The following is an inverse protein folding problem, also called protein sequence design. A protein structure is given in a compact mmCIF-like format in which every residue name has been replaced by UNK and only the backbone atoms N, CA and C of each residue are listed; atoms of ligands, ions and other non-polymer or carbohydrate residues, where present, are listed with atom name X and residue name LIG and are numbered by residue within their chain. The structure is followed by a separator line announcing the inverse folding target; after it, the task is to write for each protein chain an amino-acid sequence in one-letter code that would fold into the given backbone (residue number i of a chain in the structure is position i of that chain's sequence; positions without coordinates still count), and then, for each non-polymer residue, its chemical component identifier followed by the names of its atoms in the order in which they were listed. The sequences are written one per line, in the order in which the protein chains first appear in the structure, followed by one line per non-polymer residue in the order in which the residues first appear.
data_IF_393434957455
#
_entry.id   IF_393434957455
#
_cell.length_a   1.000
_cell.length_b   1.000
_cell.length_c   1.000
_cell.angle_alpha   90.00
_cell.angle_beta   90.00
_cell.angle_gamma   90.00
#
_symmetry.space_group_name_H-M   'P 1'
#
loop_
_entity.id
_entity.type
_entity.pdbx_description
1 polymer ?
#
# COMPACT_ATOMS: atom_id res chain seq x y z
N UNK A 1 21.34 -79.16 13.94
CA UNK A 1 21.48 -80.13 12.19
C UNK A 1 20.18 -78.81 11.47
N UNK A 2 20.91 -77.72 10.95
CA UNK A 2 22.49 -78.43 9.80
C UNK A 2 21.98 -78.16 8.23
N UNK A 3 21.73 -77.07 7.76
CA UNK A 3 22.18 -76.80 6.62
C UNK A 3 22.48 -75.17 5.75
N UNK A 4 23.30 -75.45 5.20
CA UNK A 4 24.21 -74.79 4.49
C UNK A 4 23.49 -74.11 3.20
N UNK A 5 23.81 -72.43 3.21
CA UNK A 5 23.97 -72.52 1.30
C UNK A 5 23.34 -70.70 0.91
N UNK A 6 23.51 -69.76 0.53
CA UNK A 6 24.58 -69.47 -0.09
C UNK A 6 25.37 -67.73 -0.28
N UNK A 7 26.23 -67.08 0.01
CA UNK A 7 26.76 -65.91 -0.45
C UNK A 7 26.97 -66.16 -1.68
N UNK A 8 26.05 -64.87 -2.46
CA UNK A 8 26.73 -64.32 -3.84
C UNK A 8 26.81 -63.02 -3.60
N UNK A 9 28.68 -62.59 -3.77
CA UNK A 9 28.41 -61.38 -3.69
C UNK A 9 28.32 -60.05 -4.46
N UNK A 10 27.51 -59.16 -4.42
CA UNK A 10 27.45 -57.94 -5.05
C UNK A 10 28.13 -57.23 -5.43
N UNK A 11 28.33 -56.60 -6.79
CA UNK A 11 29.80 -55.84 -7.19
C UNK A 11 28.94 -54.24 -6.96
N UNK A 12 29.99 -53.60 -6.16
CA UNK A 12 30.08 -52.26 -6.01
C UNK A 12 30.37 -51.50 -7.52
N UNK A 13 29.18 -50.68 -8.34
CA UNK A 13 30.16 -49.99 -8.84
C UNK A 13 30.47 -48.49 -8.36
N UNK A 14 31.68 -48.03 -8.53
CA UNK A 14 32.49 -46.89 -8.23
C UNK A 14 32.28 -45.92 -9.31
N UNK A 15 31.74 -44.35 -9.09
CA UNK A 15 31.68 -43.52 -9.75
C UNK A 15 33.26 -43.18 -9.46
N UNK A 16 33.70 -42.79 -10.95
CA UNK A 16 34.96 -42.11 -11.30
C UNK A 16 34.72 -40.91 -12.40
N UNK A 17 34.56 -39.39 -12.41
CA UNK A 17 34.10 -38.51 -12.46
C UNK A 17 34.66 -38.21 -14.07
N UNK A 18 34.08 -37.50 -14.67
CA UNK A 18 34.69 -36.28 -15.68
C UNK A 18 34.10 -34.85 -15.32
N UNK A 19 34.88 -33.95 -15.07
CA UNK A 19 34.83 -33.24 -15.10
C UNK A 19 34.69 -32.19 -16.47
N UNK A 20 34.01 -31.87 -16.60
CA UNK A 20 33.11 -30.69 -17.79
C UNK A 20 33.44 -29.09 -17.46
N UNK A 21 34.32 -28.40 -18.02
CA UNK A 21 34.41 -27.05 -17.70
C UNK A 21 33.21 -26.27 -18.30
N UNK A 22 32.94 -25.38 -18.01
CA UNK A 22 32.08 -24.09 -18.41
C UNK A 22 32.96 -23.00 -19.04
N UNK A 23 32.57 -22.80 -20.29
CA UNK A 23 32.71 -21.74 -21.07
C UNK A 23 31.94 -20.90 -20.75
N UNK A 24 32.84 -19.59 -20.71
CA UNK A 24 31.76 -17.97 -20.38
C UNK A 24 30.85 -17.46 -21.40
N UNK A 25 29.60 -17.67 -21.25
CA UNK A 25 28.87 -17.12 -22.38
C UNK A 25 28.59 -15.56 -21.81
N UNK A 26 29.20 -14.63 -22.20
CA UNK A 26 27.90 -13.35 -21.66
C UNK A 26 26.70 -13.09 -22.55
N UNK A 27 25.92 -13.30 -20.88
CA UNK A 27 24.42 -12.62 -21.47
C UNK A 27 24.34 -11.08 -21.20
N UNK A 28 23.48 -10.50 -21.90
CA UNK A 28 23.84 -8.97 -21.60
C UNK A 28 22.66 -8.62 -20.79
N UNK A 29 23.14 -7.48 -20.48
CA UNK A 29 22.00 -6.70 -19.06
C UNK A 29 20.55 -6.69 -19.48
N UNK A 30 19.54 -6.88 -19.09
CA UNK A 30 18.02 -6.97 -19.49
C UNK A 30 18.30 -5.23 -18.80
N UNK A 31 17.43 -3.90 -20.19
CA UNK A 31 17.19 -2.92 -20.03
C UNK A 31 16.08 -2.69 -18.75
N UNK A 32 15.68 -1.54 -18.34
CA UNK A 32 14.93 -1.37 -17.63
C UNK A 32 13.12 -0.46 -18.27
N UNK A 33 11.97 -1.10 -17.64
CA UNK A 33 11.33 -1.15 -18.63
C UNK A 33 10.67 0.52 -18.34
N UNK A 34 9.42 0.95 -19.86
CA UNK A 34 9.60 2.02 -20.02
C UNK A 34 8.21 2.86 -18.99
N UNK A 35 8.41 3.72 -18.46
CA UNK A 35 7.93 4.98 -17.54
C UNK A 35 6.29 4.36 -17.70
N UNK A 36 5.28 4.54 -17.03
CA UNK A 36 3.77 4.18 -16.90
C UNK A 36 3.56 5.31 -17.78
N UNK A 37 2.19 5.79 -17.97
CA UNK A 37 1.59 6.74 -18.41
C UNK A 37 0.84 7.57 -17.18
N UNK A 38 0.92 9.24 -17.12
CA UNK A 38 0.16 9.72 -16.24
C UNK A 38 -1.40 9.54 -16.00
N UNK A 39 -2.23 9.33 -14.89
CA UNK A 39 -3.12 9.21 -14.43
C UNK A 39 -4.16 10.83 -14.97
N UNK A 40 -5.17 10.29 -15.90
CA UNK A 40 -6.18 11.57 -15.69
C UNK A 40 -6.75 12.44 -14.96
N UNK A 41 -6.41 13.79 -14.89
CA UNK A 41 -7.06 14.60 -13.67
C UNK A 41 -8.71 14.62 -14.07
N UNK A 42 -9.44 14.74 -12.63
CA UNK A 42 -10.35 15.20 -12.73
C UNK A 42 -10.67 16.68 -13.60
N UNK A 43 -12.10 17.12 -13.93
CA UNK A 43 -12.04 18.42 -14.13
C UNK A 43 -12.34 19.33 -13.03
N UNK A 44 -11.98 20.85 -13.70
CA UNK A 44 -12.40 21.98 -12.91
C UNK A 44 -13.50 22.31 -12.66
N UNK A 45 -14.32 21.93 -11.38
CA UNK A 45 -15.37 22.92 -10.63
C UNK A 45 -15.80 24.51 -11.58
N UNK A 46 -16.05 25.05 -12.50
CA UNK A 46 -16.29 26.36 -12.39
C UNK A 46 -17.21 26.91 -11.02
N UNK A 47 -16.46 27.82 -10.21
CA UNK A 47 -16.99 28.85 -10.10
C UNK A 47 -17.58 30.09 -10.37
N UNK A 48 -18.83 29.76 -10.10
CA UNK A 48 -19.36 31.24 -11.41
C UNK A 48 -19.13 32.81 -9.97
N UNK A 49 -18.81 33.71 -10.70
CA UNK A 49 -18.89 34.97 -10.05
C UNK A 49 -19.99 36.02 -10.53
N UNK A 50 -20.61 36.37 -9.04
CA UNK A 50 -21.68 36.77 -9.58
C UNK A 50 -21.31 38.62 -9.88
N UNK A 51 -21.98 38.80 -10.99
CA UNK A 51 -21.57 39.89 -11.76
C UNK A 51 -22.28 41.16 -11.15
N UNK A 52 -21.70 42.57 -11.19
CA UNK A 52 -22.19 43.43 -10.68
C UNK A 52 -23.05 44.62 -12.08
N UNK A 53 -24.13 44.96 -11.65
CA UNK A 53 -25.02 45.72 -12.46
C UNK A 53 -25.57 47.06 -12.11
N UNK A 54 -25.20 47.79 -12.64
CA UNK A 54 -25.78 49.09 -12.75
C UNK A 54 -27.37 48.80 -13.27
N UNK A 55 -28.15 49.74 -12.86
CA UNK A 55 -28.65 51.15 -13.22
C UNK A 55 -30.15 51.28 -12.77
N UNK A 56 -29.94 52.99 -12.39
CA UNK A 56 -31.28 53.48 -12.34
C UNK A 56 -32.00 53.72 -10.79
N UNK A 57 -32.52 54.85 -10.61
CA UNK A 57 -32.64 56.11 -11.47
C UNK A 57 -33.20 57.18 -10.13
N UNK A 58 -32.67 58.47 -10.07
CA UNK A 58 -34.08 59.68 -9.71
C UNK A 58 -35.06 59.53 -8.50
N UNK A 59 -34.50 60.37 -7.38
CA UNK A 59 -35.62 61.44 -7.21
C UNK A 59 -34.91 62.50 -5.87
N UNK A 60 -34.45 63.71 -6.26
CA UNK A 60 -34.14 64.33 -4.58
C UNK A 60 -35.39 65.32 -4.04
N UNK A 61 -35.89 65.74 -3.05
CA UNK A 61 -35.67 66.76 -2.55
C UNK A 61 -35.45 67.61 -1.29
N UNK A 62 -34.69 68.53 -1.77
CA UNK A 62 -34.27 69.90 -1.08
C UNK A 62 -34.72 70.12 0.06
N UNK A 63 -34.05 70.93 0.64
CA UNK A 63 -34.28 71.99 1.88
C UNK A 63 -35.10 71.67 3.57
N UNK A 64 -33.65 71.99 4.54
CA UNK A 64 -33.31 73.51 5.11
C UNK A 64 -32.14 73.50 5.90
N UNK A 65 -31.57 73.92 6.34
CA UNK A 65 -30.66 74.64 7.31
C UNK A 65 -31.40 74.95 8.60
N UNK A 66 -30.64 74.33 9.71
CA UNK A 66 -30.61 74.90 11.80
C UNK A 66 -29.93 74.42 12.08
N UNK A 67 -29.32 75.16 12.23
CA UNK A 67 -29.08 75.66 14.24
C UNK A 67 -28.55 74.62 15.23
N UNK A 68 -27.54 74.78 15.76
CA UNK A 68 -26.82 74.61 16.61
C UNK A 68 -27.83 73.99 17.72
N UNK A 69 -27.32 72.94 18.45
CA UNK A 69 -26.75 72.67 19.71
C UNK A 69 -25.88 71.91 20.49
N UNK A 70 -25.27 71.95 21.41
CA UNK A 70 -24.07 71.30 21.71
C UNK A 70 -25.17 69.70 22.89
N UNK A 71 -24.24 69.17 22.52
CA UNK A 71 -24.14 67.96 23.83
C UNK A 71 -23.12 67.39 23.81
N UNK A 72 -22.34 67.72 24.93
CA UNK A 72 -21.12 67.06 25.40
C UNK A 72 -21.09 65.10 24.93
N UNK A 73 -20.54 64.66 24.43
CA UNK A 73 -20.34 63.62 24.21
C UNK A 73 -18.77 63.18 24.67
N UNK A 74 -19.12 62.48 26.13
CA UNK A 74 -18.29 62.08 27.07
C UNK A 74 -17.24 60.91 26.57
N UNK A 75 -15.57 61.32 26.21
CA UNK A 75 -14.81 60.32 25.43
C UNK A 75 -15.72 58.86 26.14
N UNK A 76 -15.94 58.17 25.52
CA UNK A 76 -16.37 57.04 25.46
C UNK A 76 -15.03 55.54 25.32
N UNK A 77 -14.63 55.66 26.92
CA UNK A 77 -14.09 55.06 27.15
C UNK A 77 -13.08 53.79 26.14
N UNK A 78 -11.79 53.79 26.31
CA UNK A 78 -11.01 53.69 24.92
C UNK A 78 -11.22 51.75 24.46
N UNK A 79 -11.33 51.37 23.39
CA UNK A 79 -10.69 50.53 22.83
C UNK A 79 -10.65 49.86 23.87
N UNK A 80 -11.71 48.46 23.89
CA UNK A 80 -11.59 46.64 23.97
C UNK A 80 -10.56 46.44 22.91
N UNK A 81 -9.19 46.34 23.45
CA UNK A 81 -8.19 45.70 22.42
C UNK A 81 -9.07 44.48 21.30
N UNK A 82 -9.18 44.81 20.26
CA UNK A 82 -9.87 44.46 19.43
C UNK A 82 -8.55 42.64 18.99
N UNK A 83 -9.37 41.61 19.17
CA UNK A 83 -7.99 40.87 18.79
C UNK A 83 -8.16 40.17 17.58
N UNK A 84 -6.47 40.14 17.47
CA UNK A 84 -6.25 40.12 15.90
C UNK A 84 -5.74 38.31 15.86
N UNK A 85 -5.40 38.72 14.61
CA UNK A 85 -4.82 36.83 13.93
C UNK A 85 -5.33 36.13 13.80
N UNK A 86 -5.07 35.06 13.49
CA UNK A 86 -5.69 34.17 12.64
C UNK A 86 -6.23 33.36 13.78
N UNK A 87 -6.25 32.99 14.94
CA UNK A 87 -7.43 32.51 16.03
C UNK A 87 -7.79 33.37 17.16
N UNK A 88 -8.73 33.54 16.43
CA UNK A 88 -9.85 34.51 17.15
C UNK A 88 -11.17 34.00 16.81
N UNK A 89 -11.70 33.48 17.80
CA UNK A 89 -13.20 33.10 17.66
C UNK A 89 -14.05 34.00 18.81
N UNK A 90 -15.47 33.45 18.94
CA UNK A 90 -16.38 34.33 19.23
C UNK A 90 -17.48 35.21 18.49
N UNK A 91 -18.00 36.23 18.96
CA UNK A 91 -18.63 36.89 18.12
C UNK A 91 -18.30 38.85 18.16
N UNK A 92 -19.08 39.53 17.64
CA UNK A 92 -18.29 41.16 17.38
C UNK A 92 -17.87 41.93 18.59
N UNK A 93 -19.05 41.26 19.99
CA UNK A 93 -18.88 41.65 21.10
C UNK A 93 -18.39 41.44 22.05
N UNK A 94 -18.28 39.60 21.86
CA UNK A 94 -17.59 38.83 22.99
C UNK A 94 -16.23 38.14 21.94
N UNK A 95 -15.44 38.40 21.62
CA UNK A 95 -14.25 38.13 20.73
C UNK A 95 -13.16 37.22 21.74
N UNK A 96 -12.70 36.09 21.81
CA UNK A 96 -11.37 35.57 22.66
C UNK A 96 -10.67 34.97 21.63
N UNK A 97 -9.68 34.27 22.19
CA UNK A 97 -8.85 33.30 21.55
C UNK A 97 -9.07 32.16 21.34
N UNK A 98 -9.28 31.56 20.36
CA UNK A 98 -10.19 30.32 20.03
C UNK A 98 -8.92 29.38 21.36
N UNK A 99 -10.23 28.46 21.29
CA UNK A 99 -9.62 26.95 22.64
C UNK A 99 -7.99 26.55 22.21
N UNK A 100 -7.07 26.52 23.54
CA UNK A 100 -5.78 26.46 23.01
C UNK A 100 -4.71 27.86 22.72
N UNK A 101 -5.26 28.31 22.43
CA UNK A 101 -4.77 30.27 21.66
C UNK A 101 -4.79 31.32 23.08
N UNK A 102 -3.30 31.56 23.05
CA UNK A 102 -3.50 33.08 24.12
C UNK A 102 -2.92 34.24 23.44
N UNK A 103 -2.92 35.58 24.16
CA UNK A 103 -2.15 36.38 23.42
C UNK A 103 -0.72 36.29 24.02
N UNK A 104 -0.09 37.34 22.99
CA UNK A 104 1.33 37.64 23.91
C UNK A 104 1.22 38.66 25.31
N UNK A 105 2.23 38.89 25.92
CA UNK A 105 1.75 40.02 27.33
C UNK A 105 2.03 40.90 27.11
N UNK A 106 0.85 41.33 26.85
CA UNK A 106 0.56 43.56 26.16
C UNK A 106 0.01 43.43 24.96
N UNK A 107 -0.33 42.43 24.42
CA UNK A 107 -0.80 42.24 23.34
C UNK A 107 -1.88 41.87 22.70
N UNK A 108 -2.74 41.82 21.57
CA UNK A 108 -4.03 41.27 21.51
C UNK A 108 -3.94 40.24 20.11
N UNK A 109 -2.92 39.89 20.09
CA UNK A 109 -2.95 38.85 18.81
C UNK A 109 -3.09 37.30 19.20
N UNK A 110 -3.54 36.77 19.36
CA UNK A 110 -4.33 34.80 19.08
C UNK A 110 -3.17 34.14 18.39
N UNK A 111 -1.77 34.49 18.47
CA UNK A 111 -1.10 33.88 17.74
C UNK A 111 0.38 32.50 18.73
N UNK A 112 0.29 32.58 20.35
CA UNK A 112 0.61 32.17 20.87
C UNK A 112 -0.19 30.87 21.38
N UNK A 113 0.14 29.18 21.16
CA UNK A 113 -0.61 28.26 21.21
C UNK A 113 0.03 27.85 22.54
N UNK A 114 -1.40 27.15 23.63
CA UNK A 114 -1.25 26.75 24.77
C UNK A 114 -0.64 24.99 24.97
N UNK A 115 0.64 24.50 24.95
CA UNK A 115 0.91 23.46 25.32
C UNK A 115 0.64 23.17 27.17
N UNK A 116 -0.15 21.72 27.25
CA UNK A 116 -0.20 21.17 28.49
C UNK A 116 1.03 20.84 29.55
N UNK A 117 1.93 20.26 28.33
CA UNK A 117 3.37 19.92 28.76
C UNK A 117 3.92 21.52 28.49
N UNK A 118 5.18 21.48 29.27
CA UNK A 118 6.52 22.11 28.83
C UNK A 118 7.50 21.16 27.33
N UNK A 119 7.43 21.89 26.64
CA UNK A 119 8.02 20.94 25.41
C UNK A 119 9.72 20.86 25.73
N UNK A 120 10.83 20.96 26.48
CA UNK A 120 11.88 20.59 26.84
C UNK A 120 12.52 21.47 25.58
N UNK A 121 13.11 21.17 25.04
CA UNK A 121 14.71 20.97 23.69
C UNK A 121 13.49 21.68 22.63
N UNK A 122 12.57 21.58 22.72
CA UNK A 122 11.73 22.35 21.72
C UNK A 122 10.72 23.50 21.71
N UNK A 123 9.48 23.95 20.52
CA UNK A 123 8.55 24.83 21.09
C UNK A 123 7.47 24.73 20.88
N UNK A 124 6.58 25.31 22.15
CA UNK A 124 4.65 25.08 21.44
C UNK A 124 4.62 25.30 20.11
N UNK A 125 4.41 24.36 18.62
CA UNK A 125 4.07 25.08 17.78
C UNK A 125 2.36 25.34 17.70
N UNK A 126 1.40 24.56 18.02
CA UNK A 126 0.45 24.42 17.94
C UNK A 126 -0.28 24.00 19.67
N UNK A 127 -1.62 24.02 19.75
CA UNK A 127 -2.08 23.58 21.06
C UNK A 127 -2.07 22.42 21.74
N UNK A 128 -1.24 22.03 22.26
CA UNK A 128 -0.92 20.59 22.86
C UNK A 128 0.13 19.92 22.12
N UNK A 129 0.94 20.71 21.16
CA UNK A 129 2.13 20.18 20.51
C UNK A 129 3.42 21.10 19.95
N UNK A 130 4.09 20.21 20.62
CA UNK A 130 5.51 20.94 20.35
C UNK A 130 6.72 20.40 19.10
N UNK A 131 7.14 21.30 18.52
CA UNK A 131 8.06 21.32 17.49
C UNK A 131 9.41 21.03 18.10
N UNK A 132 9.79 19.90 18.04
CA UNK A 132 11.50 19.48 18.87
C UNK A 132 12.47 19.92 17.88
N UNK A 133 13.31 19.96 18.64
CA UNK A 133 15.37 20.61 18.13
C UNK A 133 15.13 19.26 16.87
N UNK A 134 14.58 18.45 17.13
CA UNK A 134 15.03 17.05 16.01
C UNK A 134 13.87 17.44 14.36
N UNK A 135 13.40 18.54 14.63
CA UNK A 135 12.17 19.12 13.63
C UNK A 135 10.56 17.81 13.64
N UNK A 136 10.70 17.07 14.50
CA UNK A 136 9.80 16.49 14.96
C UNK A 136 8.43 17.03 15.63
N UNK A 137 7.09 16.74 15.34
CA UNK A 137 6.19 17.41 16.32
C UNK A 137 5.51 16.31 16.79
N UNK A 138 5.67 17.04 18.14
CA UNK A 138 5.24 15.69 19.59
C UNK A 138 4.15 16.36 20.65
N UNK A 139 3.48 15.75 21.73
CA UNK A 139 3.33 16.22 22.41
C UNK A 139 4.22 16.94 23.58
N UNK A 140 5.02 16.24 23.87
CA UNK A 140 6.31 16.50 24.39
C UNK A 140 7.94 16.24 23.40
N UNK A 141 8.79 17.25 23.80
CA UNK A 141 10.04 16.84 23.32
C UNK A 141 11.05 16.11 24.63
N UNK A 142 11.52 15.28 25.09
CA UNK A 142 11.77 14.59 25.74
C UNK A 142 11.34 13.55 26.54
N UNK A 143 10.37 12.76 25.75
CA UNK A 143 10.20 11.60 25.74
C UNK A 143 11.26 11.24 24.47
N UNK A 144 12.37 9.92 25.46
CA UNK A 144 12.85 8.95 24.21
C UNK A 144 11.69 8.76 23.71
N UNK A 145 11.53 8.56 22.54
CA UNK A 145 10.11 7.75 21.89
C UNK A 145 9.31 6.69 22.79
N UNK A 146 8.32 6.32 23.29
CA UNK A 146 7.91 4.75 23.39
C UNK A 146 8.60 4.57 21.61
N UNK A 147 9.56 2.90 22.19
CA UNK A 147 10.25 2.57 21.44
C UNK A 147 11.06 3.63 20.25
N UNK A 148 11.49 4.52 20.20
CA UNK A 148 12.56 4.64 19.15
C UNK A 148 13.66 3.87 18.96
N UNK A 149 12.55 2.74 18.07
CA UNK A 149 13.37 1.99 17.24
C UNK A 149 13.69 2.94 15.82
N UNK A 150 15.18 3.42 15.10
CA UNK A 150 15.59 3.81 13.99
C UNK A 150 14.52 3.54 12.66
N UNK A 151 14.56 2.15 13.07
CA UNK A 151 13.85 1.24 12.21
C UNK A 151 12.09 0.68 12.63
N UNK A 152 11.48 1.13 11.69
CA UNK A 152 9.86 1.14 11.26
C UNK A 152 9.27 -0.54 11.17
N UNK A 153 9.13 -1.32 12.18
CA UNK A 153 8.67 -2.54 11.93
C UNK A 153 7.45 -2.47 11.44
N UNK A 154 6.67 -3.63 10.33
CA UNK A 154 5.68 -3.62 9.70
C UNK A 154 4.90 -5.41 10.14
N UNK A 155 3.89 -5.80 10.38
CA UNK A 155 3.18 -6.50 10.07
C UNK A 155 3.50 -7.21 11.83
N UNK A 156 3.22 -6.67 12.73
CA UNK A 156 3.69 -6.83 13.98
C UNK A 156 4.75 -7.30 14.22
N UNK A 157 5.72 -6.42 13.93
CA UNK A 157 7.23 -7.15 14.00
C UNK A 157 7.42 -6.00 15.26
N UNK A 158 8.18 -7.05 16.32
CA UNK A 158 8.57 -6.00 17.27
C UNK A 158 10.11 -5.84 17.35
N UNK A 159 10.47 -4.23 17.73
CA UNK A 159 11.90 -3.43 17.52
C UNK A 159 12.46 -3.90 18.86
N UNK A 160 14.02 -4.57 18.70
CA UNK A 160 14.79 -4.99 19.84
C UNK A 160 16.20 -3.96 19.30
N UNK A 161 16.93 -3.34 19.91
CA UNK A 161 18.18 -2.53 19.18
C UNK A 161 18.36 -2.19 18.13
N UNK A 162 16.92 -1.46 17.97
CA UNK A 162 17.38 -0.33 16.22
C UNK A 162 17.50 -2.33 15.08
N UNK A 163 16.78 -2.86 15.01
CA UNK A 163 16.60 -4.30 14.39
C UNK A 163 15.38 -4.79 14.95
N UNK A 164 14.19 -5.23 13.24
CA UNK A 164 12.94 -5.58 13.43
C UNK A 164 13.01 -7.20 13.90
N UNK A 165 12.56 -7.77 15.25
CA UNK A 165 12.39 -8.82 15.14
C UNK A 165 11.14 -9.69 14.62
N UNK A 166 10.77 -9.96 13.82
CA UNK A 166 10.06 -10.35 12.48
C UNK A 166 8.87 -11.69 13.24
N UNK A 167 7.48 -11.63 13.01
CA UNK A 167 6.35 -12.77 13.25
C UNK A 167 6.93 -14.07 12.10
N UNK A 168 6.83 -15.08 13.22
CA UNK A 168 6.65 -16.44 12.15
C UNK A 168 6.15 -15.92 10.77
N UNK A 169 7.25 -16.37 9.89
CA UNK A 169 6.56 -16.18 8.13
C UNK A 169 6.72 -14.55 7.79
N UNK A 170 7.37 -13.80 8.28
CA UNK A 170 7.87 -12.51 7.36
C UNK A 170 9.31 -12.61 7.62
N UNK A 171 9.89 -11.54 6.83
CA UNK A 171 10.98 -11.57 7.02
C UNK A 171 11.85 -10.36 6.19
N UNK A 172 13.16 -9.86 6.37
CA UNK A 172 13.54 -8.44 5.59
C UNK A 172 13.85 -7.58 6.64
N UNK A 173 13.72 -6.79 6.40
CA UNK A 173 14.77 -5.39 7.74
C UNK A 173 13.38 -4.74 8.26
N UNK A 174 12.65 -4.60 7.78
CA UNK A 174 11.10 -4.02 8.18
C UNK A 174 10.27 -4.87 8.46
N UNK A 175 10.37 -6.29 8.05
CA UNK A 175 9.33 -7.73 8.29
C UNK A 175 7.64 -7.11 7.20
N UNK A 176 8.82 -6.63 5.87
CA UNK A 176 7.49 -6.39 5.04
C UNK A 176 7.19 -7.67 4.11
N UNK A 177 8.59 -8.75 4.08
CA UNK A 177 8.23 -9.41 2.75
C UNK A 177 7.90 -10.71 3.90
N UNK A 178 6.66 -11.26 3.12
CA UNK A 178 5.88 -12.82 3.45
C UNK A 178 6.50 -13.75 3.63
N UNK A 179 6.74 -15.05 4.01
CA UNK A 179 7.54 -16.01 3.65
C UNK A 179 6.52 -17.09 3.73
N UNK A 180 6.96 -18.07 2.16
CA UNK A 180 5.61 -18.92 1.98
C UNK A 180 6.54 -20.54 2.12
N UNK A 181 6.00 -21.32 3.05
CA UNK A 181 6.79 -22.28 3.77
C UNK A 181 6.87 -23.73 2.37
N UNK A 182 6.24 -23.91 1.96
CA UNK A 182 5.96 -25.05 0.98
C UNK A 182 6.35 -24.08 -0.89
N UNK A 183 5.85 -22.74 -1.02
CA UNK A 183 6.35 -21.86 -2.13
C UNK A 183 4.51 -21.78 -2.84
N UNK A 184 4.30 -20.82 -3.54
CA UNK A 184 3.14 -20.89 -4.38
C UNK A 184 3.61 -21.56 -5.42
N UNK A 185 3.06 -22.38 -6.47
CA UNK A 185 2.87 -23.02 -7.53
C UNK A 185 2.55 -22.24 -8.62
N UNK A 186 2.74 -22.59 -9.83
CA UNK A 186 1.89 -22.20 -11.13
C UNK A 186 2.36 -20.47 -11.23
N UNK A 187 3.54 -19.84 -10.80
CA UNK A 187 4.08 -18.87 -10.97
C UNK A 187 3.06 -17.74 -9.68
N UNK A 188 2.40 -18.16 -8.90
CA UNK A 188 1.91 -17.42 -7.27
C UNK A 188 2.63 -16.62 -7.19
N UNK A 189 2.18 -15.52 -6.33
CA UNK A 189 2.73 -14.68 -5.41
C UNK A 189 2.58 -14.95 -3.79
N UNK A 190 3.88 -14.86 -3.18
CA UNK A 190 3.63 -15.02 -1.66
C UNK A 190 3.25 -13.53 -1.34
N UNK A 191 1.88 -13.62 -0.94
CA UNK A 191 0.95 -12.39 -0.31
C UNK A 191 0.91 -12.22 1.10
N UNK A 192 1.16 -13.03 2.03
CA UNK A 192 1.39 -13.71 3.28
C UNK A 192 1.62 -14.74 3.73
N UNK A 193 1.98 -14.98 5.22
CA UNK A 193 2.28 -15.99 5.77
C UNK A 193 1.59 -17.34 5.12
N UNK A 194 2.30 -17.88 4.48
CA UNK A 194 1.41 -19.24 3.65
C UNK A 194 0.29 -18.91 2.77
N UNK A 195 0.26 -17.38 2.47
CA UNK A 195 -0.68 -17.20 1.48
C UNK A 195 -0.33 -17.13 0.75
N UNK A 196 -0.59 -17.59 -0.92
CA UNK A 196 -0.33 -17.44 -2.10
C UNK A 196 -1.55 -16.75 -3.01
N UNK A 197 -1.22 -15.69 -3.56
CA UNK A 197 -2.02 -14.90 -5.24
C UNK A 197 -1.87 -15.86 -6.25
N UNK A 198 -3.25 -16.55 -6.31
CA UNK A 198 -3.09 -17.28 -7.79
C UNK A 198 -2.61 -16.55 -9.07
N UNK A 199 -2.31 -17.18 -10.07
CA UNK A 199 -2.09 -16.31 -11.37
C UNK A 199 -3.79 -16.45 -11.89
N UNK A 200 -4.41 -15.95 -13.01
CA UNK A 200 -6.04 -16.12 -13.33
C UNK A 200 -5.81 -18.06 -14.05
N UNK A 201 -6.65 -18.88 -13.78
CA UNK A 201 -6.83 -19.68 -13.78
C UNK A 201 -6.02 -20.98 -13.16
N UNK A 202 -5.68 -20.58 -11.89
CA UNK A 202 -5.43 -21.43 -10.98
C UNK A 202 -5.99 -21.14 -9.61
N UNK A 203 -6.10 -22.13 -8.35
CA UNK A 203 -6.44 -22.11 -7.49
C UNK A 203 -6.06 -23.38 -6.60
N UNK A 204 -6.26 -22.95 -4.81
CA UNK A 204 -5.68 -24.09 -3.69
C UNK A 204 -4.69 -22.99 -3.36
N UNK A 205 -4.56 -23.59 -1.87
CA UNK A 205 -3.75 -22.89 -0.77
C UNK A 205 -2.13 -22.13 -1.35
N UNK A 206 -1.71 -22.97 -2.18
CA UNK A 206 -0.59 -22.73 -3.25
C UNK A 206 -0.67 -23.09 -4.57
N UNK A 207 -1.72 -22.63 -5.34
CA UNK A 207 -1.91 -22.55 -6.26
C UNK A 207 -1.60 -23.67 -7.56
N UNK A 208 -2.00 -25.02 -6.65
CA UNK A 208 -1.78 -26.31 -7.60
C UNK A 208 -2.86 -26.56 -8.42
N UNK A 209 -4.00 -26.24 -8.10
CA UNK A 209 -5.27 -26.88 -9.02
C UNK A 209 -5.12 -25.83 -9.96
N UNK A 210 -4.76 -26.09 -11.41
CA UNK A 210 -5.71 -25.54 -12.86
C UNK A 210 -7.34 -25.66 -12.82
N UNK A 211 -7.79 -24.62 -13.00
CA UNK A 211 -8.87 -24.87 -13.18
C UNK A 211 -9.50 -24.28 -14.89
N UNK A 212 -8.00 -23.75 -15.41
CA UNK A 212 -8.77 -22.87 -17.03
C UNK A 212 -8.97 -23.98 -17.48
N UNK A 213 -9.72 -23.24 -18.45
CA UNK A 213 -10.93 -23.84 -19.11
C UNK A 213 -10.67 -23.74 -20.32
N UNK A 214 -10.32 -24.68 -21.68
CA UNK A 214 -9.85 -24.77 -22.92
C UNK A 214 -10.15 -25.64 -24.22
N UNK A 215 -10.11 -25.78 -25.42
CA UNK A 215 -9.97 -26.90 -26.39
C UNK A 215 -9.37 -27.78 -26.17
N UNK A 216 -9.71 -29.40 -25.96
CA UNK A 216 -8.64 -30.94 -26.14
C UNK A 216 -9.01 -31.10 -27.36
N UNK A 217 -8.00 -31.39 -27.34
CA UNK A 217 -7.23 -32.08 -28.67
C UNK A 217 -6.85 -33.29 -28.44
N UNK A 218 -7.38 -34.32 -29.95
CA UNK A 218 -7.15 -35.09 -29.67
C UNK A 218 -5.78 -35.98 -30.16
N UNK A 219 -5.46 -35.38 -31.08
CA UNK A 219 -3.98 -35.44 -32.00
C UNK A 219 -2.54 -34.17 -31.57
N UNK A 220 -1.31 -34.43 -31.75
CA UNK A 220 -0.75 -33.43 -31.90
C UNK A 220 0.53 -33.80 -32.76
N UNK A 221 0.43 -33.35 -33.91
CA UNK A 221 1.81 -33.18 -34.93
C UNK A 221 2.89 -32.06 -35.14
N UNK A 222 3.99 -32.39 -35.10
CA UNK A 222 4.86 -31.13 -35.25
C UNK A 222 4.96 -29.95 -34.17
N UNK A 223 4.16 -30.56 -32.96
CA UNK A 223 4.14 -29.57 -31.82
C UNK A 223 3.05 -28.61 -32.03
N UNK A 224 2.09 -28.95 -33.06
CA UNK A 224 0.54 -27.95 -33.31
C UNK A 224 -0.79 -29.46 -33.31
N UNK A 225 -1.35 -28.49 -32.14
CA UNK A 225 -2.54 -29.23 -31.72
C UNK A 225 -3.54 -29.43 -32.95
N UNK A 226 -3.93 -31.15 -33.46
CA UNK A 226 -4.56 -31.34 -34.06
C UNK A 226 -6.18 -31.92 -33.76
N UNK A 227 -7.08 -31.62 -34.45
CA UNK A 227 -8.24 -32.45 -33.75
C UNK A 227 -8.85 -32.63 -32.50
N UNK A 228 -9.16 -30.85 -32.95
CA UNK A 228 -9.81 -30.48 -32.05
C UNK A 228 -11.33 -31.04 -31.47
N UNK A 229 -11.87 -31.19 -30.50
CA UNK A 229 -13.30 -31.54 -30.13
C UNK A 229 -13.86 -30.08 -29.67
N UNK A 230 -14.70 -30.33 -31.25
CA UNK A 230 -15.75 -28.83 -31.10
C UNK A 230 -16.99 -29.47 -30.14
N UNK A 231 -17.03 -28.02 -29.71
CA UNK A 231 -18.11 -27.63 -28.30
C UNK A 231 -17.98 -28.21 -27.05
N UNK A 232 -16.85 -28.85 -26.85
CA UNK A 232 -16.40 -29.17 -25.63
C UNK A 232 -15.19 -28.31 -24.81
N UNK A 233 -15.45 -27.69 -23.68
CA UNK A 233 -14.60 -26.86 -23.45
C UNK A 233 -14.75 -27.64 -21.64
N UNK A 234 -13.27 -28.00 -21.62
CA UNK A 234 -12.67 -28.67 -20.54
C UNK A 234 -11.18 -28.25 -18.96
N UNK A 235 -11.35 -28.63 -18.44
CA UNK A 235 -10.56 -28.12 -17.46
C UNK A 235 -9.28 -29.25 -18.65
N UNK A 236 -7.79 -28.74 -18.27
CA UNK A 236 -6.87 -29.56 -18.80
C UNK A 236 -6.72 -31.11 -18.05
N UNK A 237 -7.18 -31.17 -16.81
CA UNK A 237 -7.18 -32.52 -16.24
C UNK A 237 -8.16 -32.97 -17.05
N UNK A 238 -9.29 -32.74 -17.18
CA UNK A 238 -10.29 -33.50 -17.79
C UNK A 238 -9.87 -34.17 -19.45
N UNK A 239 -9.41 -33.49 -20.10
CA UNK A 239 -8.62 -33.29 -21.23
C UNK A 239 -7.68 -34.63 -21.22
N UNK A 240 -7.00 -34.35 -20.34
CA UNK A 240 -5.95 -35.41 -20.15
C UNK A 240 -5.93 -36.45 -19.66
N UNK A 241 -6.85 -36.72 -18.89
CA UNK A 241 -7.59 -37.98 -18.44
C UNK A 241 -8.33 -38.57 -18.98
N UNK A 242 -8.96 -38.35 -19.75
CA UNK A 242 -9.90 -39.04 -21.21
C UNK A 242 -8.90 -39.79 -22.51
N UNK A 243 -9.08 -39.08 -23.82
CA UNK A 243 -8.94 -38.86 -25.05
C UNK A 243 -7.50 -37.82 -25.31
N UNK A 244 -7.62 -37.15 -24.29
CA UNK A 244 -7.26 -35.87 -24.78
C UNK A 244 -5.46 -36.25 -25.13
N UNK A 245 -4.90 -35.56 -25.69
CA UNK A 245 -3.63 -35.32 -25.86
C UNK A 245 -2.77 -34.13 -26.12
N UNK A 246 -3.39 -33.08 -26.26
CA UNK A 246 -2.87 -31.95 -25.67
C UNK A 246 -4.52 -31.02 -25.38
N UNK A 247 -3.77 -29.83 -24.64
CA UNK A 247 -5.14 -29.00 -24.34
C UNK A 247 -4.53 -27.55 -24.07
N UNK A 248 -5.59 -26.74 -24.70
CA UNK A 248 -5.63 -25.15 -24.41
C UNK A 248 -4.59 -24.36 -25.90
N UNK A 249 -5.22 -22.87 -25.75
CA UNK A 249 -3.95 -21.78 -26.43
C UNK A 249 -3.18 -21.22 -25.43
N UNK A 250 -1.79 -21.24 -25.32
CA UNK A 250 -0.94 -21.73 -26.52
C UNK A 250 -1.21 -23.70 -26.06
N UNK A 251 -0.68 -24.57 -27.11
CA UNK A 251 -1.02 -26.11 -26.57
C UNK A 251 -0.27 -26.40 -25.81
N UNK A 252 -0.73 -27.08 -25.50
CA UNK A 252 0.27 -27.61 -23.50
C UNK A 252 -0.06 -29.38 -23.96
N UNK A 253 0.80 -29.89 -24.31
CA UNK A 253 1.04 -31.37 -24.21
C UNK A 253 0.69 -31.71 -22.70
N UNK A 254 -0.73 -32.73 -23.21
CA UNK A 254 -0.76 -33.60 -21.81
C UNK A 254 0.57 -34.45 -21.08
N UNK A 255 0.19 -34.63 -20.06
CA UNK A 255 1.77 -35.33 -19.38
C UNK A 255 1.54 -36.95 -19.58
N UNK A 256 2.88 -37.71 -20.09
CA UNK A 256 2.61 -38.88 -20.34
C UNK A 256 1.51 -39.87 -19.44
N UNK A 257 0.63 -40.51 -19.49
CA UNK A 257 0.18 -41.20 -18.45
C UNK A 257 1.21 -42.32 -18.32
N UNK A 258 1.54 -42.54 -16.81
CA UNK A 258 2.39 -43.87 -16.12
C UNK A 258 1.14 -45.46 -16.32
N UNK A 259 1.08 -46.06 -17.31
CA UNK A 259 0.55 -47.38 -17.49
C UNK A 259 -1.05 -47.01 -17.44
N UNK A 260 -1.67 -48.25 -18.19
CA UNK A 260 -2.94 -48.36 -18.51
C UNK A 260 -3.79 -48.27 -17.08
N UNK A 261 -5.03 -47.62 -16.74
CA UNK A 261 -6.08 -47.69 -16.07
C UNK A 261 -6.42 -49.02 -16.24
N UNK A 262 -5.54 -50.02 -15.00
CA UNK A 262 -6.75 -51.87 -14.87
C UNK A 262 -7.01 -50.53 -14.03
N UNK A 263 -8.52 -50.85 -13.88
CA UNK A 263 -9.63 -51.07 -12.73
C UNK A 263 -9.14 -52.46 -12.03
N UNK A 264 -9.59 -52.22 -10.87
CA UNK A 264 -9.36 -53.42 -10.07
C UNK A 264 -11.16 -53.98 -10.27
N UNK A 265 -10.64 -55.62 -10.76
CA UNK A 265 -11.68 -56.34 -10.83
C UNK A 265 -12.23 -56.68 -9.38
#
# INVERSE_FOLDING_TARGET
MGRRRRLCLQPYFVWLGCVALWAQGTAGQPQPPPPKPPRPQPPPQQVRSATAGSEGGFLVPEYLEEGAAVASRVRRRGQQDVLRGPNVCGSRFHSYCCPGWKTLPGGNQCIVPICRNSCGDGFCSRPNMCTCSSGQISPTCGSKSIQQCSVRCMNGGTCADDHCQCQKGYIGTYCGQPVCENGCQNGGRCIGPNRCACVYGFTGPQCERDYRTGPCFTQVNNQMCQGQLTGIVCTKTLCCATIGRAWGHPCEMCPAQPQPCRLPR
#
